data_IF_104999990559
#
_entry.id   IF_104999990559
#
_cell.length_a   1.000
_cell.length_b   1.000
_cell.length_c   1.000
_cell.angle_alpha   90.00
_cell.angle_beta   90.00
_cell.angle_gamma   90.00
#
_symmetry.space_group_name_H-M   'P 1'
#
loop_
_entity.id
_entity.type
_entity.pdbx_description
1 polymer ?
#
# COMPACT_ATOMS: atom_id res chain seq x y z
N UNK A 1 -32.19 -51.41 9.37
CA UNK A 1 -33.32 -50.14 9.83
C UNK A 1 -32.45 -49.79 11.02
N UNK A 2 -32.13 -48.16 10.91
CA UNK A 2 -31.97 -47.14 12.03
C UNK A 2 -29.99 -47.51 12.37
N UNK A 3 -29.41 -46.50 12.72
CA UNK A 3 -30.02 -44.36 11.89
C UNK A 3 -28.29 -44.02 12.47
N UNK A 4 -28.74 -43.29 11.51
CA UNK A 4 -27.29 -41.96 11.48
C UNK A 4 -27.98 -40.97 12.36
N UNK A 5 -26.60 -40.82 13.31
CA UNK A 5 -26.50 -39.51 14.17
C UNK A 5 -25.21 -39.39 14.69
N UNK A 6 -24.24 -38.38 13.75
CA UNK A 6 -24.46 -36.73 13.59
C UNK A 6 -23.17 -36.19 15.12
N UNK A 7 -22.16 -35.81 14.57
CA UNK A 7 -21.62 -34.90 15.07
C UNK A 7 -21.67 -34.19 16.83
N UNK A 8 -21.09 -34.63 17.71
CA UNK A 8 -21.84 -34.04 19.43
C UNK A 8 -19.99 -32.70 18.72
N UNK A 9 -20.69 -31.24 18.41
CA UNK A 9 -19.51 -30.14 18.82
C UNK A 9 -18.43 -30.64 20.10
N UNK A 10 -17.37 -30.08 19.52
CA UNK A 10 -16.61 -29.63 20.91
C UNK A 10 -15.90 -28.01 20.22
N UNK A 11 -16.84 -27.06 20.14
CA UNK A 11 -16.92 -25.90 20.40
C UNK A 11 -15.51 -25.42 21.08
N UNK A 12 -14.34 -25.66 20.49
CA UNK A 12 -13.00 -24.86 20.99
C UNK A 12 -13.09 -23.29 21.05
N UNK A 13 -13.14 -23.26 21.96
CA UNK A 13 -13.15 -21.37 22.48
C UNK A 13 -12.29 -21.04 21.52
N UNK A 14 -12.97 -20.28 20.70
CA UNK A 14 -12.18 -19.02 19.81
C UNK A 14 -11.64 -17.80 20.76
N UNK A 15 -10.80 -17.98 21.64
CA UNK A 15 -10.25 -16.38 22.43
C UNK A 15 -10.99 -15.17 21.07
N UNK A 16 -11.55 -14.74 21.61
CA UNK A 16 -12.21 -13.06 20.84
C UNK A 16 -10.81 -12.53 20.23
N UNK A 17 -10.16 -12.81 19.50
CA UNK A 17 -9.29 -11.84 18.62
C UNK A 17 -9.86 -11.09 18.35
N UNK A 18 -9.78 -9.40 19.00
CA UNK A 18 -10.14 -8.55 18.48
C UNK A 18 -9.85 -7.99 17.15
N UNK A 19 -10.77 -8.03 15.76
CA UNK A 19 -10.37 -8.00 15.29
C UNK A 19 -10.44 -6.19 15.10
N UNK A 20 -8.47 -6.08 14.56
CA UNK A 20 -7.87 -4.74 14.20
C UNK A 20 -8.87 -3.90 13.69
N UNK A 21 -9.65 -2.79 13.24
CA UNK A 21 -10.48 -1.91 12.58
C UNK A 21 -10.22 -2.28 11.54
N UNK A 22 -10.52 -2.75 10.18
CA UNK A 22 -10.19 -3.25 9.27
C UNK A 22 -9.96 -1.93 8.30
N UNK A 23 -8.87 -1.97 7.58
CA UNK A 23 -8.85 -1.30 6.71
C UNK A 23 -9.36 -1.30 5.21
N UNK A 24 -10.03 -0.12 5.01
CA UNK A 24 -10.95 -0.34 3.54
C UNK A 24 -9.75 -0.07 2.16
N UNK A 25 -9.66 -0.99 1.55
CA UNK A 25 -8.78 -0.94 0.03
C UNK A 25 -9.25 -0.43 -0.59
N UNK A 26 -9.32 0.79 -1.76
CA UNK A 26 -10.37 1.00 -2.74
C UNK A 26 -9.04 0.70 -3.95
N UNK A 27 -9.38 0.17 -4.77
CA UNK A 27 -8.55 0.21 -6.24
C UNK A 27 -9.31 0.65 -7.56
N UNK A 28 -9.14 2.00 -8.07
CA UNK A 28 -9.48 2.60 -9.08
C UNK A 28 -9.14 1.39 -10.46
N UNK A 29 -9.76 1.08 -11.27
CA UNK A 29 -9.78 0.35 -12.36
C UNK A 29 -10.28 0.92 -13.35
N UNK A 30 -9.44 1.06 -14.62
CA UNK A 30 -9.45 1.30 -15.81
C UNK A 30 -8.83 1.23 -17.01
N UNK A 31 -9.32 0.17 -17.95
CA UNK A 31 -8.58 -0.35 -19.24
C UNK A 31 -8.03 1.01 -20.13
N UNK A 32 -8.58 2.31 -19.90
CA UNK A 32 -8.31 3.58 -20.99
C UNK A 32 -7.26 3.89 -20.40
N UNK A 33 -6.05 4.32 -20.79
CA UNK A 33 -4.97 5.33 -20.74
C UNK A 33 -5.54 7.30 -20.83
N UNK A 34 -5.64 7.42 -19.72
CA UNK A 34 -5.83 9.20 -19.55
C UNK A 34 -7.27 9.10 -18.37
N UNK A 35 -8.00 7.68 -17.97
CA UNK A 35 -8.95 7.76 -17.17
C UNK A 35 -7.89 8.21 -16.11
N UNK A 36 -8.57 9.35 -15.37
CA UNK A 36 -8.65 9.88 -14.26
C UNK A 36 -8.35 9.21 -13.06
N UNK A 37 -8.08 8.00 -12.83
CA UNK A 37 -7.58 7.11 -11.98
C UNK A 37 -6.15 7.98 -10.90
N UNK A 38 -5.27 8.11 -11.44
CA UNK A 38 -4.38 8.67 -10.42
C UNK A 38 -4.61 9.56 -9.77
N UNK A 39 -5.39 10.53 -10.94
CA UNK A 39 -5.93 12.11 -10.16
C UNK A 39 -7.02 11.62 -8.85
N UNK A 40 -7.54 10.64 -9.05
CA UNK A 40 -8.83 10.23 -8.23
C UNK A 40 -7.85 9.71 -7.13
N UNK A 41 -6.53 8.98 -6.93
CA UNK A 41 -6.24 8.46 -6.03
C UNK A 41 -6.06 9.62 -5.23
N UNK A 42 -5.08 10.21 -5.85
CA UNK A 42 -4.62 11.59 -4.98
C UNK A 42 -5.47 12.56 -3.90
N UNK A 43 -6.89 13.00 -4.90
CA UNK A 43 -7.87 13.95 -4.42
C UNK A 43 -8.76 13.09 -3.19
N UNK A 44 -8.68 11.91 -3.41
CA UNK A 44 -9.62 10.61 -2.50
C UNK A 44 -8.45 10.70 -1.27
N UNK A 45 -7.91 10.09 -1.19
CA UNK A 45 -6.11 10.28 -0.17
C UNK A 45 -6.30 11.73 0.51
N UNK A 46 -6.12 12.52 0.05
CA UNK A 46 -6.14 13.72 0.25
C UNK A 46 -7.38 14.47 1.37
N UNK A 47 -8.51 14.03 0.78
CA UNK A 47 -10.12 14.60 1.14
C UNK A 47 -9.98 13.60 2.76
N UNK A 48 -9.47 12.30 2.43
CA UNK A 48 -10.09 11.42 3.68
C UNK A 48 -8.66 11.53 4.62
N UNK A 49 -7.90 12.16 4.41
CA UNK A 49 -6.25 12.83 5.60
C UNK A 49 -7.15 14.18 6.43
N UNK A 50 -7.50 14.61 4.72
CA UNK A 50 -8.14 15.52 5.64
C UNK A 50 -9.20 15.59 6.89
N UNK A 51 -10.14 14.66 6.15
CA UNK A 51 -11.32 14.16 7.20
C UNK A 51 -10.96 13.76 8.85
N UNK A 52 -9.58 13.03 8.53
CA UNK A 52 -8.97 12.60 10.20
C UNK A 52 -8.68 11.70 10.04
N UNK A 53 -8.97 11.00 8.43
CA UNK A 53 -8.21 9.36 8.65
C UNK A 53 -6.73 9.33 8.38
N UNK A 54 -6.60 7.62 8.46
CA UNK A 54 -5.00 7.31 8.49
C UNK A 54 -5.09 6.81 6.98
N UNK A 55 -3.95 7.28 5.70
CA UNK A 55 -4.72 6.73 4.10
C UNK A 55 -3.42 6.57 3.74
N UNK A 56 -2.81 5.41 3.44
CA UNK A 56 -2.14 5.57 2.53
C UNK A 56 -2.30 4.84 0.92
N UNK A 57 -1.85 5.75 -0.06
CA UNK A 57 -1.82 5.77 -1.41
C UNK A 57 -0.56 4.23 -1.60
N UNK A 58 -0.86 3.81 -2.44
CA UNK A 58 0.11 2.51 -3.22
C UNK A 58 -0.15 2.95 -4.72
N UNK A 59 1.44 3.37 -5.41
CA UNK A 59 1.49 3.45 -6.70
C UNK A 59 1.55 2.65 -7.91
N UNK A 60 0.86 1.70 -8.41
CA UNK A 60 1.63 0.86 -9.34
C UNK A 60 1.79 1.19 -10.56
N UNK A 61 1.63 2.04 -11.05
CA UNK A 61 1.77 2.32 -12.40
C UNK A 61 3.26 3.25 -12.42
N UNK A 62 3.87 2.43 -13.63
CA UNK A 62 5.21 2.94 -13.88
C UNK A 62 5.41 4.29 -13.92
N UNK A 63 4.30 4.98 -14.82
CA UNK A 63 4.47 6.30 -14.91
C UNK A 63 4.12 7.25 -13.72
N UNK A 64 3.92 6.92 -12.55
CA UNK A 64 4.16 7.51 -11.28
C UNK A 64 3.40 8.84 -11.10
N UNK A 65 2.33 8.90 -11.53
CA UNK A 65 1.59 9.84 -11.57
C UNK A 65 0.82 10.25 -10.60
N UNK A 66 0.32 9.04 -9.54
CA UNK A 66 -0.14 9.74 -8.12
C UNK A 66 0.77 10.07 -7.64
N UNK A 67 1.86 9.46 -7.38
CA UNK A 67 3.52 9.29 -6.76
C UNK A 67 3.83 11.23 -6.74
N UNK A 68 3.88 11.37 -8.58
CA UNK A 68 4.16 13.10 -8.50
C UNK A 68 2.84 13.97 -7.96
N UNK A 69 1.55 13.32 -8.08
CA UNK A 69 0.41 14.48 -7.24
C UNK A 69 0.38 14.18 -6.13
N UNK A 70 1.44 13.56 -5.23
CA UNK A 70 1.63 13.38 -3.60
C UNK A 70 3.12 13.60 -3.41
N UNK A 71 3.69 14.67 -4.59
CA UNK A 71 5.10 15.72 -3.92
C UNK A 71 6.17 14.49 -3.51
N UNK A 72 6.02 13.37 -4.70
CA UNK A 72 7.35 12.09 -4.49
C UNK A 72 8.46 12.73 -5.18
N UNK A 73 8.87 13.73 -5.95
CA UNK A 73 9.57 14.58 -6.16
C UNK A 73 10.65 15.29 -5.28
N UNK A 74 9.77 15.84 -4.28
CA UNK A 74 10.48 16.41 -2.73
C UNK A 74 10.55 15.23 -1.55
N UNK A 75 10.30 13.98 -2.09
CA UNK A 75 10.00 12.67 -0.91
C UNK A 75 12.03 12.14 -0.83
N UNK A 76 11.92 11.87 -0.07
CA UNK A 76 13.20 10.47 0.40
C UNK A 76 12.79 9.31 0.08
N UNK A 77 13.58 8.87 -1.01
CA UNK A 77 12.73 7.13 -0.91
C UNK A 77 13.53 6.15 -0.99
N UNK A 78 13.72 5.39 0.24
CA UNK A 78 14.33 4.08 0.33
C UNK A 78 14.29 2.94 -0.63
N UNK A 79 13.06 2.65 -0.55
CA UNK A 79 12.17 1.89 -1.32
C UNK A 79 11.22 2.22 -2.23
N UNK A 80 11.01 1.54 -3.36
CA UNK A 80 9.64 1.69 -4.44
C UNK A 80 9.02 0.66 -4.30
N UNK A 81 7.77 0.53 -4.67
CA UNK A 81 6.67 -0.49 -5.30
C UNK A 81 7.32 -1.77 -6.06
N UNK A 82 8.56 -0.95 -7.17
CA UNK A 82 9.38 -1.78 -7.97
C UNK A 82 10.14 -3.30 -6.62
N UNK A 83 10.64 -2.43 -5.55
CA UNK A 83 11.42 -3.73 -4.88
C UNK A 83 10.37 -4.22 -3.91
N UNK A 84 9.28 -3.71 -3.81
CA UNK A 84 8.24 -4.38 -2.93
C UNK A 84 7.63 -5.83 -3.61
N UNK A 85 7.18 -5.42 -5.03
CA UNK A 85 7.46 -6.49 -5.75
C UNK A 85 8.11 -7.24 -6.71
N UNK A 86 9.31 -7.14 -6.35
CA UNK A 86 10.53 -7.87 -6.37
C UNK A 86 10.34 -9.16 -6.60
N UNK A 87 9.94 -9.92 -7.80
CA UNK A 87 9.31 -11.88 -6.87
C UNK A 87 10.99 -12.09 -7.60
N UNK A 88 11.41 -11.91 -8.13
CA UNK A 88 12.68 -12.44 -8.51
C UNK A 88 13.41 -13.03 -7.55
N UNK A 89 13.69 -12.03 -6.44
CA UNK A 89 14.62 -11.76 -5.06
C UNK A 89 13.23 -12.81 -4.09
N UNK A 90 12.01 -12.98 -4.26
CA UNK A 90 11.63 -13.44 -3.29
C UNK A 90 11.57 -15.26 -3.56
N UNK A 91 11.78 -15.63 -5.07
CA UNK A 91 11.87 -16.86 -5.45
C UNK A 91 13.76 -17.20 -5.47
N UNK A 92 14.67 -16.55 -5.02
CA UNK A 92 15.78 -16.86 -4.99
C UNK A 92 16.45 -16.52 -3.34
N UNK A 93 15.41 -16.74 -2.56
CA UNK A 93 15.73 -16.77 -0.92
C UNK A 93 16.17 -15.38 -0.57
N UNK A 94 16.03 -14.46 -1.35
CA UNK A 94 16.50 -12.51 -0.95
C UNK A 94 15.76 -12.36 0.06
N UNK A 95 15.93 -11.65 1.22
CA UNK A 95 14.74 -11.17 1.99
C UNK A 95 13.91 -9.89 1.46
N UNK A 96 12.42 -10.30 1.52
CA UNK A 96 11.81 -9.51 1.03
C UNK A 96 12.26 -8.12 1.42
N UNK A 97 11.93 -7.29 0.59
CA UNK A 97 11.69 -5.75 0.97
C UNK A 97 10.67 -5.37 2.19
N UNK A 98 10.89 -5.17 3.84
CA UNK A 98 9.81 -5.16 4.67
C UNK A 98 8.98 -3.75 4.21
N UNK A 99 8.06 -4.24 4.28
CA UNK A 99 6.81 -3.01 3.88
C UNK A 99 7.17 -1.82 4.35
N UNK A 100 7.04 -2.00 5.92
CA UNK A 100 7.30 -0.31 6.46
C UNK A 100 8.58 0.54 5.63
N UNK A 101 9.79 -0.02 5.30
CA UNK A 101 10.62 -0.02 4.81
C UNK A 101 10.33 1.42 3.15
N UNK A 102 9.42 0.89 2.71
CA UNK A 102 8.91 1.04 1.54
C UNK A 102 7.64 2.77 2.19
N UNK A 103 7.48 2.68 3.13
CA UNK A 103 6.27 3.95 3.64
C UNK A 103 7.00 5.02 3.29
N UNK A 104 6.58 5.97 3.04
CA UNK A 104 6.87 7.61 2.86
C UNK A 104 6.08 8.49 3.63
N UNK A 105 6.03 9.14 4.90
CA UNK A 105 4.97 10.29 5.04
C UNK A 105 5.16 11.15 3.81
N UNK A 106 4.20 11.26 3.37
CA UNK A 106 4.13 12.57 2.21
C UNK A 106 3.38 13.94 2.97
N UNK A 107 4.02 14.92 2.52
CA UNK A 107 3.58 16.60 3.21
C UNK A 107 2.18 16.89 3.70
N UNK A 108 1.13 15.80 2.89
CA UNK A 108 -0.05 16.10 3.69
C UNK A 108 -0.59 15.34 4.51
N UNK A 109 -0.85 16.83 5.28
CA UNK A 109 -0.86 16.71 7.37
C UNK A 109 -2.57 17.53 7.11
N UNK A 110 -3.23 16.89 8.45
CA UNK A 110 -4.38 17.37 8.55
C UNK A 110 -4.98 17.56 9.68
N UNK A 111 -5.29 18.91 10.13
CA UNK A 111 -5.51 19.61 11.45
C UNK A 111 -6.63 18.62 12.36
N UNK A 112 -6.86 17.73 12.01
CA UNK A 112 -8.23 16.94 12.51
C UNK A 112 -6.88 15.43 12.84
N UNK A 113 -5.75 15.39 12.39
CA UNK A 113 -5.27 14.17 12.83
C UNK A 113 -5.04 13.22 11.92
N UNK A 114 -5.73 13.34 10.64
CA UNK A 114 -5.12 12.44 9.73
C UNK A 114 -3.96 12.45 8.76
N UNK A 115 -3.38 11.37 7.97
CA UNK A 115 -2.33 11.56 7.94
C UNK A 115 -2.18 10.40 6.80
N UNK A 116 -1.78 11.16 5.37
CA UNK A 116 -1.73 10.85 3.70
C UNK A 116 0.04 9.92 4.25
N UNK A 117 0.07 8.61 3.86
CA UNK A 117 1.34 8.10 3.36
C UNK A 117 1.29 7.20 2.45
N UNK A 118 2.43 7.48 1.51
CA UNK A 118 3.09 6.98 0.18
C UNK A 118 3.96 5.47 0.30
N UNK A 119 3.34 4.60 -0.28
CA UNK A 119 4.51 3.85 -1.71
C UNK A 119 4.10 3.89 -3.01
N UNK A 120 5.33 4.64 -2.92
CA UNK A 120 5.92 5.49 -4.24
C UNK A 120 5.97 4.34 -5.41
N UNK A 121 5.54 4.73 -6.82
CA UNK A 121 6.06 3.89 -8.08
C UNK A 121 7.16 4.06 -8.40
N UNK A 122 8.12 3.13 -9.19
CA UNK A 122 9.23 3.16 -9.74
C UNK A 122 9.45 4.37 -10.67
N UNK A 123 9.55 5.69 -10.25
CA UNK A 123 9.85 7.05 -10.93
C UNK A 123 11.48 7.00 -11.28
N UNK A 124 11.85 6.68 -12.08
CA UNK A 124 13.40 6.50 -12.41
C UNK A 124 14.54 8.01 -12.76
N UNK A 125 14.17 8.51 -11.49
CA UNK A 125 15.41 9.36 -11.64
C UNK A 125 16.77 8.41 -11.18
N UNK A 126 17.44 8.62 -12.48
CA UNK A 126 18.72 7.73 -12.42
C UNK A 126 19.37 7.95 -11.07
N UNK A 127 19.16 9.04 -10.28
CA UNK A 127 20.09 8.59 -8.81
C UNK A 127 19.53 7.43 -8.12
N UNK A 128 18.76 7.01 -8.05
CA UNK A 128 17.26 6.00 -7.15
C UNK A 128 18.08 4.58 -7.62
N UNK A 129 18.56 4.47 -8.37
CA UNK A 129 19.36 2.53 -9.17
C UNK A 129 20.52 2.74 -8.45
N UNK A 130 21.45 3.77 -8.38
CA UNK A 130 22.76 3.18 -8.10
C UNK A 130 23.37 3.65 -6.80
N UNK A 131 22.57 4.17 -5.65
CA UNK A 131 22.51 3.46 -4.31
C UNK A 131 21.97 2.73 -3.89
N UNK A 132 21.16 1.73 -4.24
CA UNK A 132 20.98 0.61 -3.14
C UNK A 132 20.71 -0.80 -4.11
N UNK A 133 21.70 -0.67 -5.58
CA UNK A 133 21.71 -2.06 -5.83
C UNK A 133 22.98 -2.47 -5.83
N UNK A 134 23.68 -2.15 -4.36
CA UNK A 134 25.40 -2.67 -4.01
C UNK A 134 25.63 -2.62 -2.65
N UNK A 135 24.40 -3.91 -2.07
CA UNK A 135 24.43 -3.49 -0.59
C UNK A 135 24.14 -5.65 -0.36
#
# INVERSE_FOLDING_TARGET
>A
MAGLNIFKSTRKERSSFKLKPKCRVIAPLSQKGGATKSTSCVNIGSVLCEMGYRVLVIDLDQQGHATMGLGGDNLEWQYTMANVLDYEKVVEDFDPVPIEKALVKTTFDSSAGGCLWLIGANITNEEFSAAHYNG
#
